data_IF_541531423550
#
_entry.id   IF_541531423550
#
_cell.length_a   1.000
_cell.length_b   1.000
_cell.length_c   1.000
_cell.angle_alpha   90.00
_cell.angle_beta   90.00
_cell.angle_gamma   90.00
#
_symmetry.space_group_name_H-M   'P 1'
#
loop_
_entity.id
_entity.type
_entity.pdbx_description
1 polymer ?
#
# COMPACT_ATOMS: atom_id res chain seq x y z
N UNK A 1 -6.30 15.98 6.55
CA UNK A 1 -7.23 15.04 5.49
C UNK A 1 -8.20 15.99 4.89
N UNK A 2 -8.94 15.73 4.16
CA UNK A 2 -9.97 16.57 3.16
C UNK A 2 -10.93 16.83 4.37
N UNK A 3 -11.38 17.93 5.00
CA UNK A 3 -12.52 18.28 6.23
C UNK A 3 -13.67 17.60 5.16
N UNK A 4 -14.24 17.99 4.40
CA UNK A 4 -15.59 17.73 3.91
C UNK A 4 -16.15 16.55 3.38
N UNK A 5 -15.27 15.77 2.67
CA UNK A 5 -15.07 13.90 2.73
C UNK A 5 -14.76 13.53 4.25
N UNK A 6 -14.19 13.93 4.99
CA UNK A 6 -14.68 13.42 6.34
C UNK A 6 -15.90 13.66 7.11
N UNK A 7 -16.31 14.68 7.08
CA UNK A 7 -17.65 15.33 7.10
C UNK A 7 -18.56 14.42 6.89
N UNK A 8 -18.38 13.93 5.63
CA UNK A 8 -19.89 13.31 4.48
C UNK A 8 -19.86 11.75 4.98
N UNK A 9 -18.29 11.32 5.35
CA UNK A 9 -18.65 10.54 5.24
C UNK A 9 -19.10 9.65 7.04
N UNK A 10 -18.45 10.75 8.57
CA UNK A 10 -18.74 10.37 9.22
C UNK A 10 -21.08 10.70 9.28
N UNK A 11 -21.25 11.67 8.99
CA UNK A 11 -22.91 11.59 8.71
C UNK A 11 -23.29 10.38 8.17
N UNK A 12 -22.56 9.86 7.11
CA UNK A 12 -23.12 8.89 6.69
C UNK A 12 -22.78 7.16 7.26
N UNK A 13 -22.10 7.02 8.22
CA UNK A 13 -21.31 6.18 9.16
C UNK A 13 -22.53 5.79 9.73
N UNK A 14 -22.96 4.17 9.77
CA UNK A 14 -23.35 3.58 11.23
C UNK A 14 -22.48 2.27 11.57
N UNK A 15 -22.53 2.22 12.67
CA UNK A 15 -22.38 0.90 13.45
C UNK A 15 -22.48 -0.74 12.20
N UNK A 16 -23.84 -0.46 11.74
CA UNK A 16 -24.34 -1.72 10.89
C UNK A 16 -23.60 -1.90 9.08
N UNK A 17 -22.97 -0.79 9.10
CA UNK A 17 -22.05 -0.60 7.85
C UNK A 17 -20.87 -0.96 7.79
N UNK A 18 -19.91 -0.73 9.12
CA UNK A 18 -18.74 -1.11 9.77
C UNK A 18 -18.85 -2.74 9.89
N UNK A 19 -20.06 -3.20 10.44
CA UNK A 19 -20.44 -4.66 10.81
C UNK A 19 -20.31 -5.42 9.15
N UNK A 20 -20.98 -4.53 8.15
CA UNK A 20 -20.86 -5.03 7.03
C UNK A 20 -19.93 -5.20 6.20
N UNK A 21 -19.15 -4.24 6.48
CA UNK A 21 -17.42 -4.08 5.56
C UNK A 21 -16.56 -5.50 6.48
N UNK A 22 -17.08 -5.10 7.60
CA UNK A 22 -16.13 -6.31 8.09
C UNK A 22 -16.23 -7.91 7.46
N UNK A 23 -17.52 -8.18 7.37
CA UNK A 23 -18.62 -8.94 6.90
C UNK A 23 -17.85 -9.33 4.89
N UNK A 24 -17.70 -8.36 4.73
CA UNK A 24 -17.32 -8.43 3.13
C UNK A 24 -15.51 -8.53 3.08
N UNK A 25 -15.10 -7.72 4.10
CA UNK A 25 -13.44 -8.55 4.23
C UNK A 25 -13.24 -9.76 4.67
N UNK A 26 -14.25 -10.13 5.25
CA UNK A 26 -13.93 -11.93 5.68
C UNK A 26 -14.34 -12.91 4.51
N UNK A 27 -15.70 -12.18 4.02
CA UNK A 27 -15.64 -12.87 2.58
C UNK A 27 -14.42 -12.68 1.27
N UNK A 28 -14.11 -11.64 1.01
CA UNK A 28 -13.24 -11.28 -0.08
C UNK A 28 -11.67 -12.29 0.25
N UNK A 29 -11.32 -11.80 1.79
CA UNK A 29 -10.28 -12.41 2.15
C UNK A 29 -9.99 -14.01 1.81
N UNK A 30 -11.31 -14.60 2.16
CA UNK A 30 -11.99 -16.21 2.46
C UNK A 30 -11.58 -16.94 3.88
N UNK A 31 -11.27 -15.64 5.04
CA UNK A 31 -11.82 -15.87 6.07
C UNK A 31 -11.13 -14.00 7.08
N UNK A 32 -12.16 -14.64 8.27
CA UNK A 32 -12.03 -13.29 8.86
C UNK A 32 -10.42 -13.12 9.44
N UNK A 33 -10.38 -11.43 9.16
CA UNK A 33 -9.47 -10.61 9.39
C UNK A 33 -8.99 -9.88 11.14
N UNK A 34 -8.27 -10.74 11.37
CA UNK A 34 -7.54 -11.10 12.78
C UNK A 34 -7.35 -9.50 13.47
N UNK A 35 -6.95 -8.69 12.24
CA UNK A 35 -6.29 -7.32 13.07
C UNK A 35 -7.86 -6.30 12.59
N UNK A 36 -7.52 -5.17 13.69
CA UNK A 36 -8.28 -4.31 13.76
C UNK A 36 -8.62 -3.75 12.12
N UNK A 37 -9.71 -3.61 11.29
CA UNK A 37 -10.11 -2.98 10.36
C UNK A 37 -10.73 -1.23 10.22
N UNK A 38 -9.78 0.11 10.42
CA UNK A 38 -10.11 1.03 10.92
C UNK A 38 -12.00 1.73 10.40
N UNK A 39 -12.35 2.03 11.18
CA UNK A 39 -14.05 2.37 10.98
C UNK A 39 -14.03 3.18 9.42
N UNK A 40 -12.94 3.63 8.91
CA UNK A 40 -13.16 5.38 8.27
C UNK A 40 -11.80 4.82 7.62
N UNK A 41 -11.75 5.18 6.06
CA UNK A 41 -10.64 5.53 5.18
C UNK A 41 -10.33 6.64 5.49
N UNK A 42 -8.84 6.91 5.18
CA UNK A 42 -7.79 8.35 5.56
C UNK A 42 -7.97 9.19 4.08
N UNK A 43 -9.01 10.16 3.99
CA UNK A 43 -8.94 11.28 2.64
C UNK A 43 -7.93 12.04 2.90
N UNK A 44 -7.16 11.91 1.62
CA UNK A 44 -5.76 12.79 1.46
C UNK A 44 -5.96 13.66 0.15
N UNK A 45 -5.38 14.69 0.39
CA UNK A 45 -5.06 15.82 -0.93
C UNK A 45 -4.43 15.21 -1.64
N UNK A 46 -4.44 15.14 -3.32
CA UNK A 46 -3.79 14.50 -3.92
C UNK A 46 -2.47 14.90 -4.39
N UNK A 47 -2.11 16.60 -4.00
CA UNK A 47 -0.93 17.06 -3.47
C UNK A 47 0.26 16.59 -2.51
N UNK A 48 -0.69 15.90 -1.50
CA UNK A 48 0.60 15.19 -0.80
C UNK A 48 0.33 14.03 -0.59
N UNK A 49 -0.57 12.83 -1.76
CA UNK A 49 -0.12 11.63 -1.96
C UNK A 49 0.79 11.73 -3.14
N UNK A 50 0.99 12.33 -3.98
CA UNK A 50 1.74 12.79 -5.31
C UNK A 50 3.35 13.15 -4.30
N UNK A 51 3.16 13.84 -3.16
CA UNK A 51 4.21 14.42 -2.73
C UNK A 51 5.15 12.62 -1.93
N UNK A 52 4.11 12.10 -1.48
CA UNK A 52 5.01 10.75 -0.59
C UNK A 52 5.65 9.92 -1.73
N UNK A 53 4.66 9.21 -2.60
CA UNK A 53 5.18 8.81 -3.98
C UNK A 53 6.35 8.95 -4.43
N UNK A 54 6.48 10.66 -4.51
CA UNK A 54 7.57 10.71 -5.12
C UNK A 54 8.45 10.89 -4.17
N UNK A 55 8.51 11.02 -3.31
CA UNK A 55 9.43 10.48 -1.97
C UNK A 55 10.00 9.53 -1.96
N UNK A 56 9.35 8.46 -2.06
CA UNK A 56 9.29 7.02 -2.13
C UNK A 56 10.03 6.75 -3.10
N UNK A 57 9.48 6.89 -4.44
CA UNK A 57 10.71 6.59 -5.42
C UNK A 57 11.73 7.18 -5.34
N UNK A 58 11.85 8.41 -5.23
CA UNK A 58 13.66 8.92 -5.06
C UNK A 58 14.71 8.46 -3.76
N UNK A 59 13.76 7.63 -2.85
CA UNK A 59 14.15 6.86 -1.78
C UNK A 59 14.59 5.42 -2.13
N UNK A 60 13.65 4.97 -3.04
CA UNK A 60 13.99 3.65 -3.68
C UNK A 60 15.31 3.39 -4.42
N UNK A 61 14.93 4.40 -5.75
CA UNK A 61 16.07 4.84 -6.91
C UNK A 61 17.49 4.52 -5.92
N UNK A 62 17.22 5.23 -4.76
CA UNK A 62 19.14 5.16 -3.62
C UNK A 62 19.74 3.90 -3.79
N UNK A 63 18.86 3.01 -3.68
CA UNK A 63 19.22 1.27 -3.23
C UNK A 63 19.01 0.40 -4.87
N UNK A 64 19.53 1.34 -5.62
CA UNK A 64 19.37 0.84 -6.90
C UNK A 64 20.97 0.59 -7.65
N UNK A 65 21.67 1.50 -6.97
CA UNK A 65 23.27 1.72 -7.26
C UNK A 65 24.14 0.53 -7.43
N UNK A 66 25.24 0.03 -8.22
CA UNK A 66 26.41 -1.01 -7.93
C UNK A 66 26.62 -0.53 -6.66
N UNK A 67 26.98 0.69 -5.94
CA UNK A 67 27.87 1.10 -5.27
C UNK A 67 27.40 0.73 -3.74
N UNK A 68 25.48 1.20 -3.74
CA UNK A 68 25.01 0.64 -2.65
C UNK A 68 24.81 -1.06 -2.48
N UNK A 69 24.28 -1.45 -3.75
CA UNK A 69 24.36 -3.03 -3.18
C UNK A 69 25.81 -3.64 -3.24
N UNK A 70 26.58 -3.42 -3.26
CA UNK A 70 28.11 -3.67 -3.44
C UNK A 70 28.17 -3.25 -1.47
N UNK A 71 28.25 -2.34 -0.74
CA UNK A 71 28.13 -2.10 0.49
C UNK A 71 26.72 -2.65 0.99
N UNK A 72 25.97 -3.34 0.82
CA UNK A 72 24.72 -3.73 1.69
C UNK A 72 25.37 -4.73 1.33
N UNK A 73 25.43 -5.90 0.13
CA UNK A 73 26.02 -6.89 0.43
C UNK A 73 26.53 -7.47 1.31
N UNK A 74 27.78 -6.83 1.68
CA UNK A 74 28.71 -7.04 3.11
C UNK A 74 28.06 -6.72 4.07
N UNK A 75 27.11 -6.60 4.28
CA UNK A 75 26.12 -6.18 5.76
C UNK A 75 25.50 -7.48 5.90
N UNK A 76 25.16 -8.46 5.35
CA UNK A 76 24.27 -9.71 4.91
C UNK A 76 25.39 -10.86 5.03
N UNK A 77 25.30 -11.41 6.27
CA UNK A 77 25.70 -12.98 6.63
C UNK A 77 25.26 -13.84 5.96
N UNK A 78 26.94 -14.75 5.07
CA UNK A 78 27.00 -15.27 4.56
C UNK A 78 25.69 -16.40 3.85
N UNK A 79 25.14 -17.17 5.06
CA UNK A 79 24.20 -17.85 5.54
C UNK A 79 22.78 -17.19 4.66
N UNK A 80 22.74 -16.32 4.75
CA UNK A 80 21.13 -15.70 4.26
C UNK A 80 21.46 -15.27 2.60
N UNK A 81 22.39 -15.58 2.17
CA UNK A 81 22.66 -15.54 0.59
C UNK A 81 21.88 -16.77 -0.28
N UNK A 82 20.66 -15.80 -0.43
CA UNK A 82 19.44 -16.55 -1.52
C UNK A 82 20.14 -16.38 -3.10
N UNK A 83 20.40 -17.59 -3.45
CA UNK A 83 20.71 -17.67 -4.98
C UNK A 83 19.32 -16.99 -5.99
N UNK A 84 20.06 -17.18 -7.26
CA UNK A 84 19.59 -15.95 -8.20
C UNK A 84 18.29 -14.75 -7.60
N UNK A 85 19.09 -13.96 -6.87
CA UNK A 85 18.52 -12.41 -6.68
C UNK A 85 18.63 -12.17 -7.82
N UNK A 86 17.00 -11.40 -7.49
CA UNK A 86 16.90 -10.90 -8.66
C UNK A 86 17.64 -9.15 -8.85
N UNK A 87 18.01 -8.62 -9.92
CA UNK A 87 18.69 -7.08 -9.92
C UNK A 87 18.07 -6.07 -9.34
N UNK A 88 17.41 -5.72 -8.46
CA UNK A 88 15.94 -5.06 -8.11
C UNK A 88 15.26 -5.53 -7.09
N UNK A 89 14.52 -5.09 -6.14
CA UNK A 89 13.50 -5.18 -5.09
C UNK A 89 12.40 -5.50 -5.73
N UNK A 90 11.86 -6.83 -5.68
CA UNK A 90 10.40 -7.36 -6.22
C UNK A 90 9.47 -6.56 -5.65
N UNK A 91 9.65 -6.28 -3.99
CA UNK A 91 8.26 -5.82 -3.21
C UNK A 91 9.27 -4.97 -2.30
N UNK A 92 8.83 -3.90 -2.48
CA UNK A 92 9.45 -2.31 -1.07
C UNK A 92 7.90 -1.29 -1.22
N UNK A 93 8.88 -1.21 0.30
CA UNK A 93 7.40 -0.29 0.75
C UNK A 93 8.25 0.87 1.56
N UNK A 94 7.95 1.89 1.73
CA UNK A 94 8.68 2.96 2.18
C UNK A 94 7.60 3.76 3.10
N UNK A 95 7.56 3.54 4.49
CA UNK A 95 6.90 3.89 5.24
C UNK A 95 7.21 5.16 5.78
N UNK A 96 6.09 6.51 5.99
CA UNK A 96 5.97 7.98 6.23
C UNK A 96 5.63 8.16 7.54
N UNK A 97 5.79 8.79 7.93
CA UNK A 97 5.36 9.39 9.53
C UNK A 97 4.83 11.23 8.74
N UNK A 98 3.84 11.56 8.70
CA UNK A 98 3.51 13.05 8.77
C UNK A 98 3.98 13.93 9.92
N UNK A 99 4.51 14.82 9.67
CA UNK A 99 5.11 15.86 10.73
C UNK A 99 4.22 17.54 9.51
N UNK A 100 4.70 18.29 10.87
CA UNK A 100 4.05 19.95 10.47
C UNK A 100 5.41 20.74 10.18
N UNK A 101 5.46 21.43 9.44
CA UNK A 101 6.61 22.47 8.78
C UNK A 101 6.13 23.32 9.81
N UNK A 102 6.64 24.40 10.20
CA UNK A 102 6.73 26.06 10.30
C UNK A 102 5.44 26.54 10.12
N UNK A 103 4.93 26.43 8.67
CA UNK A 103 4.20 26.97 7.95
C UNK A 103 2.57 26.12 7.99
N UNK A 104 2.50 24.61 9.06
CA UNK A 104 1.42 23.74 9.52
C UNK A 104 1.16 23.02 8.29
N UNK A 105 2.24 23.08 7.17
CA UNK A 105 1.87 22.24 5.81
C UNK A 105 2.50 20.95 6.66
N UNK A 106 1.70 19.43 5.90
CA UNK A 106 1.82 18.20 5.96
C UNK A 106 3.61 17.97 5.33
N UNK A 107 4.42 17.31 6.01
CA UNK A 107 5.61 17.04 5.04
C UNK A 107 5.86 15.35 5.54
N UNK A 108 5.85 14.23 4.12
CA UNK A 108 6.55 13.52 4.92
C UNK A 108 7.85 12.83 5.45
N UNK A 109 8.17 12.14 6.74
CA UNK A 109 9.62 11.59 7.10
C UNK A 109 9.19 10.59 7.51
N UNK A 110 10.79 9.75 6.46
CA UNK A 110 11.08 8.57 6.33
C UNK A 110 10.91 8.02 7.63
N UNK A 111 10.33 6.81 7.68
CA UNK A 111 9.99 6.00 9.46
C UNK A 111 10.87 4.51 8.77
N UNK A 112 10.67 3.96 8.25
CA UNK A 112 11.32 3.05 7.70
C UNK A 112 11.25 2.54 6.06
N UNK A 113 11.97 1.86 5.66
CA UNK A 113 11.96 1.44 4.13
C UNK A 113 12.43 -0.54 4.14
N UNK A 114 11.26 -1.51 3.79
CA UNK A 114 10.78 -2.75 3.52
C UNK A 114 10.63 -2.88 2.88
N UNK A 115 11.24 -4.38 2.41
CA UNK A 115 11.41 -5.52 1.46
C UNK A 115 9.89 -6.83 1.27
N UNK A 116 8.92 -6.89 2.35
CA UNK A 116 8.11 -7.56 2.31
C UNK A 116 7.12 -7.78 1.63
N UNK A 117 6.50 -8.81 0.57
CA UNK A 117 5.47 -9.05 0.06
C UNK A 117 4.12 -9.05 0.96
N UNK A 118 3.91 -8.18 1.96
CA UNK A 118 2.75 -7.59 2.89
C UNK A 118 1.68 -6.98 2.69
N UNK A 119 0.61 -7.21 2.29
CA UNK A 119 -0.33 -6.59 2.61
C UNK A 119 -1.11 -5.80 1.03
N UNK A 120 -0.26 -6.42 -0.30
CA UNK A 120 -0.38 -5.52 -1.39
C UNK A 120 -1.80 -6.24 -2.09
N UNK A 121 -2.30 -7.32 -1.98
CA UNK A 121 -3.45 -7.98 -1.85
C UNK A 121 -4.74 -7.04 -1.28
N UNK A 122 -3.88 -7.02 0.31
CA UNK A 122 -5.27 -6.55 1.21
C UNK A 122 -5.63 -4.99 1.19
N UNK A 123 -4.62 -3.47 0.48
CA UNK A 123 -4.85 -2.67 1.04
C UNK A 123 -6.07 -2.36 -0.45
N UNK A 124 -5.80 -2.90 -1.73
CA UNK A 124 -6.79 -2.33 -2.35
C UNK A 124 -8.24 -3.24 -2.12
N UNK A 125 -8.52 -4.35 -1.89
CA UNK A 125 -9.43 -5.21 -1.52
C UNK A 125 -9.89 -4.53 -0.46
N UNK A 126 -9.45 -3.80 0.80
CA UNK A 126 -10.04 -3.44 2.30
C UNK A 126 -10.43 -1.43 1.58
N UNK A 127 -10.06 -0.85 0.41
CA UNK A 127 -10.43 0.42 -0.12
C UNK A 127 -10.99 0.07 -1.12
N UNK A 128 -11.74 -0.79 -1.60
CA UNK A 128 -12.60 -1.33 -2.27
C UNK A 128 -14.31 -1.55 -1.55
N UNK A 129 -13.56 -2.31 -0.98
CA UNK A 129 -15.07 -2.45 0.33
C UNK A 129 -15.03 -0.99 1.04
N UNK A 130 -14.42 -0.34 1.47
CA UNK A 130 -15.01 0.74 2.09
C UNK A 130 -15.72 1.49 0.50
N UNK A 131 -15.34 1.44 -0.23
CA UNK A 131 -16.12 2.27 -1.50
C UNK A 131 -17.56 2.20 -1.70
N UNK A 132 -17.58 0.26 -1.83
CA UNK A 132 -18.76 -0.45 -1.98
C UNK A 132 -19.79 -0.02 -0.41
N UNK A 133 -19.00 -0.01 0.81
CA UNK A 133 -20.33 -0.42 1.92
C UNK A 133 -20.76 0.66 1.95
N UNK A 134 -19.36 1.92 1.82
CA UNK A 134 -20.14 3.73 2.33
C UNK A 134 -20.27 4.28 1.23
N UNK A 135 -20.42 3.61 0.14
CA UNK A 135 -21.36 4.72 -0.91
C UNK A 135 -20.32 5.92 -2.06
N UNK A 136 -18.71 5.41 -1.38
CA UNK A 136 -17.64 6.58 -1.72
C UNK A 136 -17.87 7.38 -3.08
N UNK A 137 -17.78 8.59 -3.25
CA UNK A 137 -17.67 8.75 -4.78
C UNK A 137 -16.23 8.18 -5.45
N UNK A 138 -16.64 7.84 -6.78
CA UNK A 138 -16.17 7.06 -7.68
C UNK A 138 -15.54 7.68 -8.37
N UNK A 139 -15.25 9.00 -8.28
CA UNK A 139 -13.76 10.12 -8.49
C UNK A 139 -12.97 9.80 -7.47
N UNK A 140 -13.19 9.57 -6.74
CA UNK A 140 -11.64 8.59 -4.98
C UNK A 140 -10.80 7.73 -5.94
N UNK A 141 -9.76 8.15 -5.79
CA UNK A 141 -8.68 7.00 -6.04
C UNK A 141 -7.70 6.67 -4.93
N UNK A 142 -7.00 5.57 -4.98
CA UNK A 142 -6.76 4.86 -4.21
C UNK A 142 -5.42 4.42 -4.86
N UNK A 143 -5.08 4.04 -5.86
CA UNK A 143 -4.03 3.52 -6.86
C UNK A 143 -3.43 5.22 -7.17
N UNK A 144 -2.25 5.81 -7.21
CA UNK A 144 -1.25 6.89 -7.01
C UNK A 144 -0.63 6.46 -9.05
N UNK A 145 -0.43 5.31 -9.69
CA UNK A 145 0.36 5.06 -10.15
C UNK A 145 -0.89 5.11 -11.38
N UNK A 146 -2.16 5.74 -11.56
CA UNK A 146 -2.58 5.56 -12.63
C UNK A 146 -3.24 4.37 -12.65
N UNK A 147 -3.36 3.29 -12.20
CA UNK A 147 -3.69 1.51 -12.56
C UNK A 147 -5.25 1.71 -11.86
N UNK A 148 -6.04 1.06 -12.57
CA UNK A 148 -7.04 0.37 -11.89
C UNK A 148 -7.23 -0.43 -11.50
N UNK A 149 -8.22 -1.57 -11.23
CA UNK A 149 -8.33 -2.61 -10.00
C UNK A 149 -8.01 -3.85 -11.49
N UNK A 150 -7.95 -4.01 -12.63
CA UNK A 150 -7.71 -4.67 -13.38
C UNK A 150 -6.54 -4.64 -13.51
N UNK A 151 -5.61 -3.66 -14.16
CA UNK A 151 -4.18 -3.35 -14.10
C UNK A 151 -3.42 -3.43 -13.36
N UNK A 152 -4.11 -3.50 -11.52
CA UNK A 152 -3.17 -3.51 -10.73
C UNK A 152 -3.11 -4.81 -10.61
N UNK A 153 -3.94 -6.02 -10.33
CA UNK A 153 -4.77 -7.22 -10.41
C UNK A 153 -3.51 -7.94 -11.15
N UNK A 154 -3.31 -7.65 -12.34
CA UNK A 154 -2.21 -8.39 -13.29
C UNK A 154 -1.13 -7.91 -13.03
N UNK A 155 -1.01 -6.73 -12.49
CA UNK A 155 1.00 -6.33 -12.38
C UNK A 155 0.78 -7.25 -11.30
N UNK A 156 0.39 -7.03 -9.99
CA UNK A 156 0.47 -7.84 -8.88
C UNK A 156 0.96 -9.41 -9.13
N UNK A 157 -0.55 -9.81 -10.13
CA UNK A 157 0.19 -11.64 -10.58
C UNK A 157 1.07 -11.78 -11.14
N UNK A 158 1.22 -10.85 -12.09
CA UNK A 158 2.75 -10.46 -12.97
C UNK A 158 4.22 -10.72 -11.93
N UNK A 159 3.96 -9.91 -11.14
CA UNK A 159 5.17 -9.50 -10.19
C UNK A 159 5.04 -11.26 -8.97
N UNK A 160 3.86 -11.97 -8.69
CA UNK A 160 4.33 -12.89 -7.96
C UNK A 160 4.32 -14.23 -8.60
N UNK A 161 3.66 -14.75 -9.56
CA UNK A 161 3.10 -15.75 -10.27
C UNK A 161 4.49 -15.81 -11.70
N UNK A 162 4.63 -14.52 -12.10
CA UNK A 162 5.19 -14.55 -13.42
C UNK A 162 4.77 -15.33 -14.89
N UNK A 163 5.68 -16.42 -14.97
CA UNK A 163 4.92 -17.61 -16.13
C UNK A 163 4.78 -18.74 -15.93
N UNK A 164 4.69 -18.84 -14.49
CA UNK A 164 4.47 -20.46 -13.81
C UNK A 164 3.53 -20.74 -13.66
N UNK A 165 2.97 -21.88 -13.50
CA UNK A 165 1.98 -22.51 -13.23
C UNK A 165 1.29 -21.57 -11.48
N UNK A 166 0.06 -20.38 -11.16
CA UNK A 166 0.13 -21.19 -9.65
C UNK A 166 0.52 -21.66 -8.84
N UNK A 167 -0.17 -22.74 -8.85
CA UNK A 167 0.20 -24.22 -7.80
C UNK A 167 1.62 -24.46 -7.75
N UNK A 168 2.69 -23.97 -8.30
CA UNK A 168 3.78 -24.20 -8.52
C UNK A 168 4.77 -23.07 -7.84
N UNK A 169 3.53 -22.35 -7.11
CA UNK A 169 4.56 -20.73 -6.87
C UNK A 169 4.19 -20.81 -4.80
N UNK A 170 5.65 -20.90 -4.01
CA UNK A 170 5.14 -20.82 -2.79
C UNK A 170 5.64 -19.40 -2.46
#
# INVERSE_FOLDING_TARGET
MIPSLRQQFNANFTPEKYQRLLQLMAERCGTPVQFRICETPCFFPKSLLDRIAQCGKELIHQLETPEYRQASSVAIPSEFNVPNETSHPMFIQVDFGLVRDAAGQLQPKLVELQGFPSLYAYQPVLTQSYAEVFGLDANLHYLMSGLDWESYTHLLRRAIVGDHDPENVI
#
